data_IF_199562324758
#
_entry.id   IF_199562324758
#
_cell.length_a   1.000
_cell.length_b   1.000
_cell.length_c   1.000
_cell.angle_alpha   90.00
_cell.angle_beta   90.00
_cell.angle_gamma   90.00
#
_symmetry.space_group_name_H-M   'P 1'
#
loop_
_entity.id
_entity.type
_entity.pdbx_description
1 polymer ?
#
# COMPACT_ATOMS: atom_id res chain seq x y z
N UNK A 1 -25.80 22.13 31.00
CA UNK A 1 -25.53 20.84 30.22
C UNK A 1 -25.50 21.47 28.66
N UNK A 2 -24.74 21.57 27.73
CA UNK A 2 -23.61 20.46 27.29
C UNK A 2 -22.69 21.12 26.30
N UNK A 3 -22.26 22.32 26.22
CA UNK A 3 -21.28 23.06 25.73
C UNK A 3 -20.15 21.71 25.77
N UNK A 4 -19.92 21.08 26.42
CA UNK A 4 -18.59 20.25 26.67
C UNK A 4 -18.86 19.02 26.30
N UNK A 5 -19.95 18.62 25.98
CA UNK A 5 -20.67 17.08 25.41
C UNK A 5 -20.06 17.02 23.62
N UNK A 6 -20.67 18.54 22.86
CA UNK A 6 -20.31 18.79 21.73
C UNK A 6 -19.17 18.68 21.10
N UNK A 7 -18.02 19.34 21.81
CA UNK A 7 -16.67 19.20 21.62
C UNK A 7 -16.14 17.63 21.45
N UNK A 8 -15.96 16.94 22.31
CA UNK A 8 -15.93 15.24 22.65
C UNK A 8 -16.31 15.04 21.46
N UNK A 9 -18.03 15.11 21.07
CA UNK A 9 -18.00 14.69 19.94
C UNK A 9 -17.41 14.70 18.58
N UNK A 10 -16.98 15.83 18.24
CA UNK A 10 -16.29 16.31 16.92
C UNK A 10 -14.74 15.53 17.17
N UNK A 11 -14.48 15.63 17.85
CA UNK A 11 -12.90 15.29 18.02
C UNK A 11 -12.86 13.99 18.09
N UNK A 12 -13.73 13.29 18.20
CA UNK A 12 -13.57 11.46 18.12
C UNK A 12 -14.07 10.97 16.57
N UNK A 13 -14.90 11.86 16.18
CA UNK A 13 -15.48 11.74 14.71
C UNK A 13 -14.00 12.25 13.49
N UNK A 14 -13.44 12.92 13.96
CA UNK A 14 -11.92 13.83 13.11
C UNK A 14 -10.80 12.61 13.47
N UNK A 15 -10.76 12.12 14.62
CA UNK A 15 -9.86 10.82 14.84
C UNK A 15 -10.29 9.64 13.59
N UNK A 16 -11.36 9.27 14.04
CA UNK A 16 -12.28 8.04 13.10
C UNK A 16 -12.17 7.98 11.60
N UNK A 17 -11.95 9.45 10.71
CA UNK A 17 -12.22 9.94 10.00
C UNK A 17 -10.34 9.66 9.13
N UNK A 18 -9.91 10.17 9.80
CA UNK A 18 -8.20 10.01 9.30
C UNK A 18 -7.57 8.39 9.64
N UNK A 19 -8.74 7.80 10.45
CA UNK A 19 -8.45 5.98 10.29
C UNK A 19 -8.54 5.33 9.27
N UNK A 20 -9.63 5.89 8.29
CA UNK A 20 -10.24 5.22 6.80
C UNK A 20 -9.67 6.00 5.86
N UNK A 21 -8.92 6.92 5.78
CA UNK A 21 -8.11 7.88 4.45
C UNK A 21 -6.59 6.83 4.61
N UNK A 22 -6.33 5.66 5.26
CA UNK A 22 -5.27 5.57 4.78
C UNK A 22 -4.98 4.49 3.85
N UNK A 23 -6.46 3.75 3.69
CA UNK A 23 -6.57 2.55 3.15
C UNK A 23 -6.38 2.34 1.43
N UNK A 24 -5.55 3.18 1.28
CA UNK A 24 -4.72 3.51 -0.74
C UNK A 24 -3.83 4.18 -1.02
N UNK A 25 -3.19 4.99 -0.12
CA UNK A 25 -2.54 5.83 -0.27
C UNK A 25 -1.35 6.12 0.24
N UNK A 26 0.00 5.30 0.46
CA UNK A 26 1.06 5.83 1.15
C UNK A 26 2.28 4.64 1.32
N UNK A 27 1.94 3.13 0.28
CA UNK A 27 2.88 2.16 0.16
C UNK A 27 4.09 2.69 -0.91
N UNK A 28 5.51 2.06 -0.33
CA UNK A 28 6.57 2.26 -0.77
C UNK A 28 6.28 1.39 -2.47
N UNK A 29 7.03 2.92 -3.49
CA UNK A 29 6.66 1.86 -4.77
C UNK A 29 7.98 1.09 -5.19
N UNK A 30 7.26 -0.38 -5.60
CA UNK A 30 8.62 -0.97 -6.30
C UNK A 30 7.90 -1.29 -7.37
N UNK A 31 9.15 -0.76 -8.28
CA UNK A 31 9.19 -1.23 -10.05
C UNK A 31 9.24 -2.57 -10.18
N UNK A 32 8.84 -3.65 -10.92
CA UNK A 32 9.29 -4.77 -11.30
C UNK A 32 9.10 -4.57 -12.87
N UNK A 33 10.12 -4.70 -13.70
CA UNK A 33 10.37 -5.19 -15.22
C UNK A 33 10.30 -6.86 -15.23
N UNK A 34 9.34 -7.19 -16.11
CA UNK A 34 9.02 -8.78 -16.47
C UNK A 34 10.57 -8.52 -17.66
N UNK A 35 11.44 -9.64 -18.02
CA UNK A 35 12.01 -10.07 -19.24
C UNK A 35 11.73 -11.16 -19.32
N UNK A 36 12.21 -11.79 -21.05
CA UNK A 36 11.99 -12.83 -21.15
C UNK A 36 13.08 -14.12 -20.41
N UNK A 37 13.80 -13.64 -19.71
CA UNK A 37 14.67 -14.29 -18.50
C UNK A 37 14.71 -14.22 -17.25
N UNK A 38 13.55 -13.23 -16.80
CA UNK A 38 13.31 -13.39 -15.61
C UNK A 38 12.85 -11.99 -15.42
N UNK A 39 12.71 -11.34 -13.85
CA UNK A 39 12.47 -10.04 -13.21
C UNK A 39 13.48 -9.26 -12.82
N UNK A 40 13.24 -8.18 -12.76
CA UNK A 40 14.24 -6.94 -12.54
C UNK A 40 13.18 -6.39 -11.42
N UNK A 41 13.58 -6.04 -10.04
CA UNK A 41 14.45 -7.13 -9.39
C UNK A 41 14.06 -8.06 -9.26
N UNK A 42 14.88 -9.05 -8.90
CA UNK A 42 14.98 -10.59 -8.61
C UNK A 42 14.16 -10.77 -7.41
N UNK A 43 14.08 -9.78 -6.13
CA UNK A 43 13.87 -10.13 -4.34
C UNK A 43 13.38 -8.69 -4.31
N UNK A 44 12.76 -8.78 -3.49
CA UNK A 44 12.00 -7.50 -2.70
C UNK A 44 11.99 -7.71 -1.39
N UNK A 45 12.52 -6.57 -0.34
CA UNK A 45 13.08 -7.22 0.75
C UNK A 45 11.48 -6.27 1.38
N UNK A 46 10.67 -6.77 3.08
CA UNK A 46 10.18 -5.88 3.15
C UNK A 46 9.90 -6.33 4.83
N UNK A 47 9.69 -4.94 5.17
CA UNK A 47 9.41 -5.12 6.86
C UNK A 47 7.77 -5.70 7.13
N UNK A 48 7.84 -6.18 7.93
CA UNK A 48 6.48 -6.93 8.80
C UNK A 48 5.34 -5.33 8.80
N UNK A 49 4.32 -5.83 8.10
CA UNK A 49 3.01 -4.85 8.13
C UNK A 49 3.21 -3.71 7.03
N UNK A 50 4.86 -3.51 6.17
CA UNK A 50 5.21 -2.57 5.05
C UNK A 50 3.93 -2.84 4.40
N UNK A 51 3.05 -1.71 4.14
CA UNK A 51 2.04 -1.42 2.56
C UNK A 51 3.16 -1.15 1.29
N UNK A 52 3.27 -1.92 0.68
CA UNK A 52 4.03 -1.96 -1.09
C UNK A 52 3.00 -1.43 -2.03
N UNK A 53 3.23 -0.29 -2.86
CA UNK A 53 2.66 0.11 -4.34
C UNK A 53 3.62 -1.17 -4.98
N UNK A 54 3.01 -2.08 -5.68
CA UNK A 54 4.09 -3.35 -6.76
C UNK A 54 3.46 -2.02 -7.87
N UNK A 55 4.04 -1.66 -9.19
CA UNK A 55 4.40 -1.27 -10.33
C UNK A 55 4.58 -2.40 -11.31
N UNK A 56 3.97 -3.27 -11.70
CA UNK A 56 4.69 -4.36 -12.69
C UNK A 56 4.21 -4.14 -14.47
N UNK A 57 5.83 -3.92 -15.26
CA UNK A 57 5.57 -3.51 -16.26
C UNK A 57 6.05 -5.11 -16.85
N UNK A 58 5.19 -5.44 -17.56
CA UNK A 58 5.53 -6.80 -18.80
C UNK A 58 5.94 -5.79 -19.68
N UNK A 59 7.49 -6.45 -20.21
CA UNK A 59 7.72 -6.34 -21.45
C UNK A 59 7.87 -7.63 -22.25
N UNK A 60 7.36 -8.69 -21.98
CA UNK A 60 7.69 -9.76 -22.95
C UNK A 60 6.44 -11.10 -23.36
N UNK A 61 6.98 -11.78 -24.01
CA UNK A 61 6.28 -12.23 -24.97
C UNK A 61 5.36 -13.55 -24.23
N UNK A 62 5.48 -13.86 -22.75
CA UNK A 62 5.57 -14.65 -22.26
C UNK A 62 5.26 -14.23 -20.91
N UNK A 63 4.03 -15.66 -20.20
CA UNK A 63 3.50 -14.92 -18.58
C UNK A 63 4.68 -15.36 -17.51
N UNK A 64 4.66 -14.59 -16.33
CA UNK A 64 5.73 -14.97 -15.41
C UNK A 64 4.61 -14.38 -14.25
N UNK A 65 4.44 -15.18 -13.14
CA UNK A 65 4.01 -14.88 -11.72
C UNK A 65 4.67 -14.01 -11.08
N UNK A 66 4.36 -12.93 -9.93
CA UNK A 66 4.76 -12.42 -9.21
C UNK A 66 4.43 -13.68 -7.99
N UNK A 67 5.51 -14.26 -6.95
CA UNK A 67 4.58 -15.31 -5.95
C UNK A 67 5.73 -14.66 -4.25
N UNK A 68 5.13 -14.76 -3.57
CA UNK A 68 5.72 -14.35 -1.81
C UNK A 68 5.67 -15.89 -1.59
N UNK A 69 7.26 -16.05 -0.99
CA UNK A 69 7.41 -16.70 -0.34
C UNK A 69 7.78 -16.41 1.92
#
# INVERSE_FOLDING_TARGET
>A
MNKMSGLVAVAVALVLAAACSSSGAGGREVRITQHDDGCDPTSISVTPGEKLKLVVKNNISKDYEIEGI
#
